data_IF_399809524056
#
_entry.id   IF_399809524056
#
_cell.length_a   1.000
_cell.length_b   1.000
_cell.length_c   1.000
_cell.angle_alpha   90.00
_cell.angle_beta   90.00
_cell.angle_gamma   90.00
#
_symmetry.space_group_name_H-M   'P 1'
#
loop_
_entity.id
_entity.type
_entity.pdbx_description
1 polymer ?
#
# COMPACT_ATOMS: atom_id res chain seq x y z
N UNK A 1 -62.43 20.53 -21.16
CA UNK A 1 -62.19 19.54 -21.25
C UNK A 1 -60.48 19.29 -21.58
N UNK A 2 -59.37 19.32 -20.65
CA UNK A 2 -58.89 18.58 -20.21
C UNK A 2 -57.53 18.69 -19.22
N UNK A 3 -57.26 17.90 -18.34
CA UNK A 3 -57.05 17.80 -16.98
C UNK A 3 -55.41 17.58 -17.49
N UNK A 4 -54.74 18.23 -17.14
CA UNK A 4 -53.08 17.58 -16.42
C UNK A 4 -52.38 18.78 -16.11
N UNK A 5 -51.88 18.86 -14.91
CA UNK A 5 -51.60 18.15 -14.08
C UNK A 5 -49.63 18.57 -13.45
N UNK A 6 -49.98 19.13 -12.70
CA UNK A 6 -48.52 19.47 -11.74
C UNK A 6 -47.76 18.47 -11.20
N UNK A 7 -46.64 18.02 -12.39
CA UNK A 7 -45.74 16.90 -11.00
C UNK A 7 -44.74 17.39 -10.73
N UNK A 8 -44.87 17.49 -9.37
CA UNK A 8 -43.60 18.09 -8.01
C UNK A 8 -42.61 16.68 -8.66
N UNK A 9 -41.68 17.29 -8.74
CA UNK A 9 -39.95 16.50 -8.83
C UNK A 9 -39.57 16.40 -7.62
N UNK A 10 -40.18 15.16 -6.96
CA UNK A 10 -40.17 14.41 -5.95
C UNK A 10 -38.57 14.50 -5.53
N UNK A 11 -37.11 14.31 -4.55
CA UNK A 11 -36.58 14.18 -4.01
C UNK A 11 -36.32 12.26 -4.40
N UNK A 12 -35.46 12.19 -5.09
CA UNK A 12 -34.37 11.29 -5.37
C UNK A 12 -33.38 11.32 -5.24
N UNK A 13 -32.87 11.32 -4.22
CA UNK A 13 -31.42 10.97 -3.66
C UNK A 13 -31.77 10.07 -2.70
N UNK A 14 -31.22 8.67 -4.16
CA UNK A 14 -31.37 7.52 -3.27
C UNK A 14 -29.73 7.09 -3.43
N UNK A 15 -28.85 7.44 -2.32
CA UNK A 15 -27.68 6.81 -2.09
C UNK A 15 -27.34 5.64 -3.10
N UNK A 16 -26.43 5.83 -3.82
CA UNK A 16 -25.92 4.99 -5.11
C UNK A 16 -24.65 4.51 -3.97
N UNK A 17 -25.12 2.93 -3.68
CA UNK A 17 -24.05 2.46 -2.93
C UNK A 17 -22.62 2.29 -3.40
N UNK A 18 -21.82 2.87 -2.96
CA UNK A 18 -20.68 2.48 -3.90
C UNK A 18 -19.78 1.43 -2.70
N UNK A 19 -20.50 0.28 -1.73
CA UNK A 19 -20.07 -0.46 -1.82
C UNK A 19 -20.34 -1.92 -2.31
N UNK A 20 -21.53 -1.64 -3.05
CA UNK A 20 -21.78 -2.67 -4.35
C UNK A 20 -20.44 -2.71 -5.39
N UNK A 21 -19.88 -1.48 -6.19
CA UNK A 21 -19.13 -1.44 -6.88
C UNK A 21 -17.68 -1.92 -6.39
N UNK A 22 -17.35 -1.70 -5.36
CA UNK A 22 -15.81 -1.84 -4.53
C UNK A 22 -16.10 -3.65 -4.59
N UNK A 23 -17.31 -4.45 -4.06
CA UNK A 23 -17.43 -5.73 -4.01
C UNK A 23 -17.63 -6.90 -4.86
N UNK A 24 -18.37 -5.87 -6.16
CA UNK A 24 -18.46 -6.43 -7.49
C UNK A 24 -16.66 -6.27 -8.08
N UNK A 25 -16.04 -5.23 -8.13
CA UNK A 25 -14.50 -5.25 -9.01
C UNK A 25 -13.68 -6.36 -8.01
N UNK A 26 -14.00 -6.26 -6.70
CA UNK A 26 -13.29 -7.15 -5.95
C UNK A 26 -13.03 -8.80 -6.05
N UNK A 27 -14.64 -9.39 -6.33
CA UNK A 27 -14.88 -10.25 -6.79
C UNK A 27 -14.64 -10.70 -8.44
N UNK A 28 -14.52 -9.53 -9.07
CA UNK A 28 -14.17 -9.87 -10.87
C UNK A 28 -12.94 -9.93 -10.16
N UNK A 29 -11.98 -9.32 -9.79
CA UNK A 29 -10.55 -9.68 -9.28
C UNK A 29 -10.03 -11.05 -8.86
N UNK A 30 -10.98 -11.71 -8.08
CA UNK A 30 -10.84 -13.02 -7.76
C UNK A 30 -11.27 -13.99 -8.56
N UNK A 31 -12.20 -13.39 -10.03
CA UNK A 31 -12.50 -15.02 -10.56
C UNK A 31 -11.82 -14.59 -12.11
N UNK A 32 -10.48 -13.53 -11.86
CA UNK A 32 -9.54 -13.40 -13.06
C UNK A 32 -8.80 -14.72 -12.70
N UNK A 33 -8.00 -14.09 -11.18
CA UNK A 33 -7.17 -15.24 -10.88
C UNK A 33 -7.62 -16.75 -10.71
N UNK A 34 -8.90 -17.03 -11.15
CA UNK A 34 -8.95 -18.45 -10.68
C UNK A 34 -8.92 -18.87 -12.64
N UNK A 35 -7.35 -19.71 -13.07
CA UNK A 35 -7.64 -20.01 -14.03
C UNK A 35 -6.58 -21.35 -13.46
N UNK A 36 -7.28 -22.33 -13.38
CA UNK A 36 -6.93 -24.10 -13.62
C UNK A 36 -5.61 -24.39 -12.67
N UNK A 37 -5.59 -24.50 -11.35
CA UNK A 37 -5.25 -25.87 -10.87
C UNK A 37 -6.28 -26.54 -10.32
N UNK A 38 -6.07 -27.89 -10.75
CA UNK A 38 -7.02 -28.94 -10.26
C UNK A 38 -6.23 -29.22 -9.04
N UNK A 39 -7.26 -28.72 -7.80
CA UNK A 39 -7.08 -29.06 -6.44
C UNK A 39 -7.47 -30.31 -6.25
N UNK A 40 -6.43 -31.44 -6.21
CA UNK A 40 -6.83 -32.65 -5.66
C UNK A 40 -6.85 -32.56 -3.70
N UNK A 41 -8.03 -32.64 -3.79
CA UNK A 41 -8.01 -32.41 -2.03
C UNK A 41 -8.46 -33.45 -1.67
N UNK A 42 -7.47 -33.83 -1.03
CA UNK A 42 -7.20 -34.90 -0.26
C UNK A 42 -7.50 -34.71 0.81
N UNK A 43 -8.56 -35.04 1.60
CA UNK A 43 -9.86 -34.65 3.01
C UNK A 43 -9.12 -35.73 4.05
N UNK A 44 -7.98 -35.62 4.69
CA UNK A 44 -7.81 -36.61 5.72
C UNK A 44 -8.31 -35.82 6.91
N UNK A 45 -9.25 -36.56 7.79
CA UNK A 45 -9.63 -36.32 9.33
C UNK A 45 -8.59 -36.06 10.55
N UNK A 46 -7.86 -34.82 10.43
CA UNK A 46 -6.76 -35.43 11.95
C UNK A 46 -8.02 -35.54 13.00
N UNK A 47 -8.05 -35.96 13.83
CA UNK A 47 -8.89 -35.98 14.82
C UNK A 47 -7.62 -35.88 16.08
N UNK A 48 -7.43 -34.82 16.78
CA UNK A 48 -6.47 -34.44 17.81
C UNK A 48 -6.99 -34.93 19.03
N UNK A 49 -6.48 -35.78 19.25
CA UNK A 49 -6.80 -36.55 20.92
C UNK A 49 -5.58 -35.83 21.50
N UNK A 50 -5.59 -34.94 22.29
CA UNK A 50 -4.89 -34.33 23.18
C UNK A 50 -5.22 -34.76 24.61
N UNK A 51 -4.51 -36.11 24.75
CA UNK A 51 -4.03 -36.47 26.25
C UNK A 51 -3.19 -36.15 27.02
N UNK A 52 -2.94 -35.12 27.90
CA UNK A 52 -1.69 -34.76 28.33
C UNK A 52 -1.45 -35.89 29.35
N UNK A 53 0.10 -36.61 29.01
CA UNK A 53 1.53 -36.88 29.69
C UNK A 53 2.64 -36.53 28.74
N UNK A 54 3.08 -35.29 29.32
CA UNK A 54 4.20 -34.58 29.60
C UNK A 54 5.28 -35.47 30.25
N UNK A 55 5.65 -36.30 30.16
CA UNK A 55 6.99 -36.75 31.13
C UNK A 55 8.14 -35.87 30.54
N UNK A 56 8.83 -35.32 31.54
CA UNK A 56 10.18 -34.82 31.84
C UNK A 56 10.71 -35.68 31.33
N UNK A 57 11.55 -35.26 30.12
CA UNK A 57 12.98 -35.66 29.59
C UNK A 57 14.05 -34.43 30.25
N UNK A 58 14.10 -34.54 31.31
CA UNK A 58 15.70 -34.36 31.95
C UNK A 58 16.42 -35.64 31.73
N UNK A 59 17.87 -35.17 31.05
CA UNK A 59 19.02 -36.08 31.21
C UNK A 59 19.24 -37.52 31.52
N UNK A 60 19.18 -38.22 30.61
CA UNK A 60 19.93 -39.06 30.94
C UNK A 60 20.17 -40.17 29.25
N UNK A 61 21.47 -40.81 29.25
CA UNK A 61 21.68 -41.73 28.56
C UNK A 61 21.41 -41.53 26.91
N UNK A 62 22.73 -41.44 26.02
CA UNK A 62 23.02 -42.35 24.63
C UNK A 62 22.98 -43.68 25.44
N UNK A 63 21.70 -44.00 24.62
CA UNK A 63 21.71 -45.99 24.76
C UNK A 63 22.09 -46.27 23.12
N UNK A 64 23.05 -47.23 23.04
CA UNK A 64 23.37 -47.65 21.83
C UNK A 64 21.85 -48.47 21.16
N UNK A 65 21.87 -48.04 20.31
CA UNK A 65 20.88 -48.80 19.93
C UNK A 65 20.95 -50.42 19.30
N UNK A 66 20.34 -51.35 20.27
CA UNK A 66 20.99 -52.59 19.89
C UNK A 66 20.04 -52.84 18.83
N UNK A 67 20.60 -53.07 17.56
CA UNK A 67 20.54 -53.78 16.41
C UNK A 67 20.61 -54.92 15.79
N UNK A 68 19.02 -55.55 16.25
CA UNK A 68 19.72 -57.22 16.52
C UNK A 68 18.12 -57.62 16.26
N UNK A 69 16.94 -56.97 15.54
CA UNK A 69 15.54 -57.08 14.96
C UNK A 69 14.80 -55.95 14.15
N UNK A 70 15.56 -55.32 13.52
CA UNK A 70 15.10 -54.11 12.43
C UNK A 70 15.61 -55.47 11.50
N UNK A 71 14.61 -55.68 10.56
CA UNK A 71 14.68 -56.72 9.37
C UNK A 71 15.71 -55.22 8.49
N UNK A 72 16.75 -55.53 7.46
CA UNK A 72 17.13 -55.29 6.35
C UNK A 72 16.49 -54.40 5.36
N UNK A 73 15.19 -55.04 5.32
CA UNK A 73 14.10 -55.31 4.82
C UNK A 73 13.21 -53.77 5.26
N UNK A 74 13.22 -53.46 6.78
CA UNK A 74 12.49 -51.93 7.14
C UNK A 74 13.49 -51.12 7.17
N UNK A 75 15.03 -51.25 6.86
CA UNK A 75 16.08 -50.23 6.65
C UNK A 75 15.64 -49.72 5.13
N UNK A 76 15.94 -50.96 4.36
CA UNK A 76 15.29 -50.86 2.71
C UNK A 76 14.01 -49.53 2.47
N UNK A 77 12.99 -49.88 3.16
CA UNK A 77 11.71 -49.48 3.12
C UNK A 77 11.82 -47.86 3.45
N UNK A 78 12.72 -47.66 4.67
CA UNK A 78 12.28 -46.45 5.13
C UNK A 78 13.50 -45.70 4.41
N UNK A 79 14.44 -46.30 3.62
CA UNK A 79 15.48 -45.83 2.94
C UNK A 79 14.68 -44.91 1.66
N UNK A 80 13.82 -45.52 0.88
CA UNK A 80 12.61 -45.43 -0.13
C UNK A 80 11.43 -44.40 0.11
N UNK A 81 11.21 -44.49 1.14
CA UNK A 81 10.73 -43.00 1.73
C UNK A 81 11.61 -42.13 2.16
N UNK A 82 12.39 -42.20 2.71
CA UNK A 82 13.31 -40.70 2.67
C UNK A 82 13.77 -39.94 1.27
N UNK A 83 13.99 -41.26 -0.16
CA UNK A 83 14.20 -40.38 -1.24
C UNK A 83 12.97 -39.93 -2.03
N UNK A 84 12.18 -40.63 -1.74
CA UNK A 84 10.50 -40.50 -2.04
C UNK A 84 10.05 -38.42 -1.65
N UNK A 85 10.38 -38.52 -0.19
CA UNK A 85 9.91 -37.03 0.38
C UNK A 85 11.28 -36.46 0.04
N UNK A 86 12.33 -36.78 0.03
CA UNK A 86 13.66 -35.66 -0.47
C UNK A 86 12.81 -34.74 -2.12
N UNK A 87 12.74 -36.19 -2.68
CA UNK A 87 12.58 -35.53 -4.15
C UNK A 87 11.22 -34.52 -3.81
N UNK A 88 10.09 -35.00 -3.04
CA UNK A 88 9.18 -34.34 -3.21
C UNK A 88 9.19 -32.73 -2.61
N UNK A 89 10.21 -32.54 -1.70
CA UNK A 89 10.57 -31.61 -1.48
C UNK A 89 11.64 -30.46 -1.88
N UNK A 90 12.43 -31.26 -3.02
CA UNK A 90 13.31 -30.47 -3.81
C UNK A 90 11.77 -29.92 -4.58
N UNK A 91 11.13 -30.65 -5.26
CA UNK A 91 10.23 -30.21 -6.38
C UNK A 91 9.18 -29.03 -5.73
N UNK A 92 8.99 -28.79 -4.06
CA UNK A 92 7.95 -28.06 -3.49
C UNK A 92 8.95 -27.10 -3.61
N UNK A 93 10.46 -26.89 -3.17
CA UNK A 93 11.19 -26.09 -2.82
C UNK A 93 11.18 -24.94 -4.18
N UNK A 94 11.62 -25.86 -5.05
CA UNK A 94 11.59 -25.36 -6.85
C UNK A 94 10.69 -24.28 -6.66
N UNK A 95 9.32 -24.78 -6.92
CA UNK A 95 7.77 -24.51 -7.23
C UNK A 95 7.26 -23.16 -6.24
N UNK A 96 8.23 -23.13 -4.99
CA UNK A 96 8.13 -22.11 -3.73
C UNK A 96 9.20 -20.76 -4.27
N UNK A 97 10.47 -21.40 -4.79
CA UNK A 97 11.38 -20.54 -5.54
C UNK A 97 10.06 -19.43 -6.45
N UNK A 98 10.04 -20.44 -7.49
CA UNK A 98 9.51 -19.73 -8.63
C UNK A 98 8.10 -18.54 -7.70
N UNK A 99 7.86 -19.14 -7.64
CA UNK A 99 6.19 -18.41 -7.29
C UNK A 99 6.58 -17.19 -5.88
N UNK A 100 7.75 -17.44 -5.39
CA UNK A 100 8.16 -15.88 -4.48
C UNK A 100 8.72 -14.91 -5.81
N UNK A 101 9.90 -15.42 -6.20
CA UNK A 101 9.87 -14.53 -7.83
C UNK A 101 9.00 -13.83 -8.15
N UNK A 102 7.51 -14.41 -8.82
CA UNK A 102 6.84 -14.03 -9.30
C UNK A 102 6.18 -12.66 -8.49
N UNK A 103 5.98 -13.20 -6.77
CA UNK A 103 5.72 -12.59 -5.73
C UNK A 103 6.60 -11.26 -6.03
N UNK A 104 7.57 -11.52 -5.86
CA UNK A 104 8.61 -10.14 -5.65
C UNK A 104 8.41 -9.21 -6.78
N UNK A 105 8.48 -9.52 -8.22
CA UNK A 105 8.19 -8.87 -9.27
C UNK A 105 6.94 -8.31 -9.51
N UNK A 106 5.81 -8.86 -8.87
CA UNK A 106 4.24 -8.41 -8.63
C UNK A 106 4.21 -7.05 -7.71
N UNK A 107 5.14 -7.46 -6.46
CA UNK A 107 5.48 -6.48 -5.37
C UNK A 107 5.87 -5.03 -5.69
N UNK A 108 7.23 -5.36 -6.57
CA UNK A 108 7.89 -4.31 -6.92
C UNK A 108 7.13 -3.51 -8.30
N UNK A 109 6.53 -3.92 -9.30
CA UNK A 109 5.46 -3.17 -9.94
C UNK A 109 4.33 -2.66 -9.09
N UNK A 110 4.08 -3.12 -8.09
CA UNK A 110 3.22 -2.18 -6.99
C UNK A 110 3.56 -0.93 -6.30
N UNK A 111 5.06 -1.36 -5.82
CA UNK A 111 5.12 -0.61 -5.51
C UNK A 111 5.62 0.95 -6.39
N UNK A 112 6.16 0.79 -7.68
CA UNK A 112 6.13 1.45 -8.79
C UNK A 112 5.03 2.21 -9.25
N UNK A 113 4.29 1.79 -9.19
CA UNK A 113 2.73 1.99 -9.62
C UNK A 113 2.68 2.68 -8.27
N UNK A 114 2.61 2.38 -6.99
CA UNK A 114 2.13 3.47 -5.98
C UNK A 114 3.08 5.26 -6.39
N UNK A 115 4.13 4.82 -6.37
CA UNK A 115 5.30 5.63 -6.92
C UNK A 115 5.21 7.01 -8.04
N UNK A 116 4.50 6.30 -8.58
CA UNK A 116 3.46 7.15 -10.21
C UNK A 116 2.54 7.56 -9.41
N UNK A 117 1.84 7.41 -8.50
CA UNK A 117 -0.11 7.76 -8.19
C UNK A 117 0.53 8.45 -7.16
N UNK A 118 1.79 8.55 -6.41
CA UNK A 118 2.25 9.67 -5.50
C UNK A 118 2.79 10.86 -5.79
N UNK A 119 3.13 10.83 -7.37
CA UNK A 119 3.55 12.24 -8.13
C UNK A 119 2.70 12.85 -8.33
N UNK A 120 1.37 12.19 -9.03
CA UNK A 120 -0.08 12.17 -9.45
C UNK A 120 -0.88 13.11 -8.62
N UNK A 121 -0.58 12.43 -7.23
CA UNK A 121 -1.39 13.11 -6.16
C UNK A 121 -0.44 14.58 -5.77
N UNK A 122 0.77 14.50 -6.00
CA UNK A 122 1.38 15.60 -5.24
C UNK A 122 0.64 17.08 -6.27
N UNK A 123 1.09 16.69 -7.95
CA UNK A 123 0.81 17.43 -8.68
C UNK A 123 -0.45 17.81 -8.73
N UNK A 124 -1.44 16.90 -8.28
CA UNK A 124 -2.95 17.23 -7.88
C UNK A 124 -3.37 18.56 -7.35
N UNK A 125 -2.66 18.02 -5.84
CA UNK A 125 -2.57 19.07 -4.50
C UNK A 125 -1.48 20.47 -4.70
N UNK A 126 -1.00 20.40 -5.47
CA UNK A 126 -0.30 21.87 -6.61
C UNK A 126 -1.11 22.55 -6.69
N UNK A 127 -2.16 21.59 -8.16
CA UNK A 127 -3.36 22.88 -9.12
C UNK A 127 -4.18 22.81 -8.14
N UNK A 128 -4.51 22.33 -6.76
CA UNK A 128 -5.64 22.66 -6.07
C UNK A 128 -5.35 24.34 -5.42
N UNK A 129 -4.04 23.42 -4.77
CA UNK A 129 -3.70 25.41 -4.45
C UNK A 129 -3.58 26.31 -5.12
N UNK A 130 -3.05 26.09 -6.34
CA UNK A 130 -3.16 27.02 -7.50
C UNK A 130 -4.54 27.85 -7.25
N UNK A 131 -5.09 26.66 -7.95
CA UNK A 131 -6.87 27.25 -8.35
C UNK A 131 -7.47 28.01 -7.04
N UNK A 132 -7.12 27.22 -5.72
CA UNK A 132 -7.67 28.38 -4.55
C UNK A 132 -6.52 29.66 -4.12
N UNK A 133 -5.73 29.92 -5.16
CA UNK A 133 -5.18 31.63 -4.95
C UNK A 133 -6.28 32.24 -5.91
N UNK A 134 -5.94 31.30 -7.00
CA UNK A 134 -7.14 32.17 -8.10
C UNK A 134 -8.41 32.25 -7.78
N UNK A 135 -9.17 31.29 -7.14
CA UNK A 135 -10.41 31.91 -6.51
C UNK A 135 -10.22 32.80 -5.76
N UNK A 136 -8.94 33.11 -4.83
CA UNK A 136 -9.59 33.99 -3.78
C UNK A 136 -9.01 35.42 -4.44
N UNK A 137 -8.00 35.39 -5.30
CA UNK A 137 -7.88 36.86 -6.38
C UNK A 137 -8.94 36.92 -7.13
N UNK A 138 -10.13 35.93 -7.87
CA UNK A 138 -11.30 36.50 -8.05
C UNK A 138 -12.48 36.98 -7.37
N UNK A 139 -11.92 36.18 -6.17
CA UNK A 139 -13.35 36.95 -4.95
C UNK A 139 -12.87 38.59 -4.67
N UNK A 140 -11.47 38.62 -4.59
CA UNK A 140 -10.80 40.48 -4.06
C UNK A 140 -11.28 41.20 -5.88
N UNK A 141 -11.28 40.74 -6.72
CA UNK A 141 -11.79 41.25 -7.81
C UNK A 141 -13.03 41.82 -8.05
N UNK A 142 -14.04 40.67 -7.83
CA UNK A 142 -15.92 40.64 -7.45
C UNK A 142 -16.01 41.62 -6.66
N UNK A 143 -15.00 41.88 -5.00
CA UNK A 143 -15.33 42.66 -4.33
C UNK A 143 -15.23 44.03 -5.03
N UNK A 144 -13.86 44.46 -5.28
CA UNK A 144 -13.84 45.43 -5.49
C UNK A 144 -14.54 46.01 -6.85
N UNK A 145 -15.00 44.91 -8.22
CA UNK A 145 -16.18 45.67 -8.68
C UNK A 145 -17.80 45.87 -8.81
N UNK A 146 -18.18 45.05 -6.97
CA UNK A 146 -19.32 45.35 -6.72
C UNK A 146 -18.81 47.05 -6.09
N UNK A 147 -17.77 47.18 -5.70
CA UNK A 147 -17.41 48.47 -4.98
C UNK A 147 -17.43 50.02 -6.15
N UNK A 148 -16.76 49.38 -7.32
CA UNK A 148 -17.13 49.89 -8.55
C UNK A 148 -18.44 50.02 -9.27
N UNK A 149 -19.40 49.08 -8.60
CA UNK A 149 -20.07 49.01 -9.58
C UNK A 149 -21.58 50.34 -8.62
N UNK A 150 -21.05 50.00 -7.04
CA UNK A 150 -22.10 51.59 -6.51
C UNK A 150 -21.74 52.53 -6.75
N UNK A 151 -23.02 53.33 -7.15
CA UNK A 151 -24.19 54.52 -7.77
C UNK A 151 -22.38 55.41 -7.39
N UNK A 152 -22.10 56.66 -8.30
CA UNK A 152 -21.42 57.41 -7.95
C UNK A 152 -21.38 58.70 -6.99
N UNK A 153 -22.76 58.77 -6.37
CA UNK A 153 -23.50 59.16 -5.49
C UNK A 153 -23.31 59.26 -4.07
N UNK A 154 -22.55 57.89 -3.90
CA UNK A 154 -22.38 57.88 -2.52
C UNK A 154 -21.14 57.51 -1.86
N UNK A 155 -20.70 59.04 -1.29
CA UNK A 155 -19.04 59.15 -0.92
C UNK A 155 -18.52 57.66 -0.09
N UNK A 156 -16.88 57.30 -0.85
CA UNK A 156 -16.42 56.54 -0.35
C UNK A 156 -15.60 57.18 0.82
N UNK A 157 -16.24 57.45 2.26
CA UNK A 157 -15.23 58.18 3.30
C UNK A 157 -14.95 56.97 4.64
N UNK A 158 -14.16 56.30 4.09
CA UNK A 158 -13.15 55.57 5.15
C UNK A 158 -12.63 56.66 5.86
N UNK A 159 -12.94 56.47 7.08
CA UNK A 159 -12.57 57.32 8.62
C UNK A 159 -10.65 57.43 8.62
N UNK A 160 -10.47 58.75 8.62
CA UNK A 160 -9.24 58.82 8.09
C UNK A 160 -8.08 58.22 9.40
N UNK A 161 -8.41 58.97 10.43
CA UNK A 161 -7.56 58.72 11.50
C UNK A 161 -7.50 57.03 12.16
N UNK A 162 -7.99 56.05 11.41
CA UNK A 162 -7.42 54.87 11.43
C UNK A 162 -7.27 54.34 9.81
N UNK A 163 -6.53 54.41 9.23
CA UNK A 163 -6.03 54.45 7.86
C UNK A 163 -4.32 53.22 8.01
N UNK A 164 -4.10 54.18 9.56
CA UNK A 164 -2.37 53.70 9.70
C UNK A 164 -2.56 51.65 10.53
N UNK A 165 -3.48 51.64 11.24
CA UNK A 165 -4.11 50.66 12.11
C UNK A 165 -4.50 49.36 10.70
N UNK A 166 -5.46 50.19 9.95
CA UNK A 166 -5.96 49.37 8.79
C UNK A 166 -4.73 48.59 7.90
N UNK A 167 -3.95 49.57 7.67
CA UNK A 167 -2.87 49.38 6.60
C UNK A 167 -1.43 47.95 7.24
N UNK A 168 -1.49 48.62 8.59
CA UNK A 168 -0.67 47.32 9.41
C UNK A 168 -1.38 46.22 9.32
N UNK A 169 -2.99 46.26 9.93
CA UNK A 169 -3.45 45.05 9.81
C UNK A 169 -3.77 44.29 8.26
N UNK A 170 -3.62 44.89 7.66
CA UNK A 170 -3.60 44.54 6.21
C UNK A 170 -2.38 43.44 5.84
N UNK A 171 -1.37 44.57 6.18
CA UNK A 171 0.27 43.87 6.16
C UNK A 171 0.69 42.51 6.92
N UNK A 172 -0.49 42.49 8.41
CA UNK A 172 0.15 41.55 8.70
C UNK A 172 -0.65 40.20 8.48
N UNK A 173 -2.19 40.39 7.54
CA UNK A 173 -3.29 39.07 7.50
C UNK A 173 -1.89 38.89 5.93
N UNK A 174 -1.91 39.35 5.42
CA UNK A 174 -0.98 39.17 4.48
C UNK A 174 0.47 38.27 4.21
N UNK A 175 1.06 38.61 5.60
CA UNK A 175 2.36 38.24 5.90
C UNK A 175 2.02 36.96 6.37
N UNK A 176 1.16 36.44 7.34
CA UNK A 176 0.49 35.43 7.38
C UNK A 176 0.17 34.26 6.77
N UNK A 177 -1.06 34.88 5.70
CA UNK A 177 -1.29 34.14 4.78
C UNK A 177 0.27 33.57 3.81
N UNK A 178 1.00 34.05 3.63
CA UNK A 178 2.10 33.80 2.84
C UNK A 178 2.48 32.81 3.71
N UNK A 179 2.70 33.24 5.14
CA UNK A 179 3.63 32.32 6.13
C UNK A 179 2.87 30.65 5.99
N UNK A 180 2.22 30.88 6.09
CA UNK A 180 0.47 29.87 6.08
C UNK A 180 1.02 28.74 4.62
N UNK A 181 0.98 29.49 3.50
CA UNK A 181 1.05 29.25 2.12
C UNK A 181 2.38 28.58 1.66
N UNK A 182 3.64 28.88 2.22
CA UNK A 182 4.90 28.55 2.41
C UNK A 182 4.68 27.12 3.10
N UNK A 183 4.27 27.39 4.22
CA UNK A 183 4.67 26.15 5.42
C UNK A 183 3.36 25.11 4.65
N UNK A 184 2.35 24.73 3.77
CA UNK A 184 1.09 23.97 3.16
C UNK A 184 2.55 23.38 1.76
N UNK A 185 2.74 24.80 1.42
CA UNK A 185 3.44 23.97 -0.02
C UNK A 185 5.27 23.45 0.65
N UNK A 186 5.98 23.63 1.62
CA UNK A 186 6.62 22.81 2.59
C UNK A 186 6.50 21.06 2.98
N UNK A 187 5.19 20.98 3.86
CA UNK A 187 4.70 20.02 3.94
C UNK A 187 4.28 19.19 2.60
N UNK A 188 3.87 19.34 1.40
CA UNK A 188 3.66 18.87 0.50
C UNK A 188 5.03 18.21 -0.15
N UNK A 189 6.17 19.07 -0.77
CA UNK A 189 7.29 18.80 -0.74
C UNK A 189 7.76 17.78 0.19
N UNK A 190 8.13 18.01 1.38
CA UNK A 190 8.32 16.61 2.21
C UNK A 190 7.72 15.56 2.09
N UNK A 191 6.76 15.72 2.13
CA UNK A 191 5.45 14.57 1.99
C UNK A 191 6.02 13.56 0.79
N UNK A 192 5.79 14.78 -0.20
CA UNK A 192 6.68 13.62 -1.87
C UNK A 192 8.07 13.04 -1.54
N UNK A 193 9.07 13.78 -0.85
CA UNK A 193 10.39 13.37 -0.59
C UNK A 193 10.70 12.26 -0.28
N UNK A 194 9.39 11.96 1.15
CA UNK A 194 9.46 10.90 1.81
C UNK A 194 8.90 10.04 1.39
N UNK A 195 7.57 10.13 0.38
CA UNK A 195 7.45 8.94 -0.11
C UNK A 195 8.14 8.60 -1.36
N UNK A 196 9.13 9.23 -2.19
CA UNK A 196 9.94 8.48 -2.84
C UNK A 196 11.13 8.20 -2.48
N UNK A 197 11.96 8.75 -1.12
CA UNK A 197 12.57 7.82 -0.68
C UNK A 197 12.22 6.60 0.07
N UNK A 198 11.58 6.51 0.72
CA UNK A 198 10.54 4.91 1.09
C UNK A 198 10.87 3.84 -0.09
N UNK A 199 9.95 4.98 -1.12
CA UNK A 199 10.01 3.46 -2.86
C UNK A 199 11.05 3.22 -3.44
N UNK A 200 12.12 4.39 -3.19
CA UNK A 200 13.47 4.04 -3.07
C UNK A 200 14.35 3.02 -2.51
N UNK A 201 14.17 2.97 -1.27
CA UNK A 201 14.93 2.26 -0.06
C UNK A 201 14.37 0.74 -0.25
N UNK A 202 12.79 0.66 -0.53
CA UNK A 202 12.48 -0.58 -1.08
C UNK A 202 12.64 -1.30 -1.37
N UNK A 203 13.41 -0.65 -2.88
CA UNK A 203 13.31 -1.06 -4.00
C UNK A 203 15.08 -1.34 -4.47
N UNK A 204 15.82 0.06 -3.15
CA UNK A 204 17.52 -0.65 -3.31
C UNK A 204 17.82 -1.55 -2.69
N UNK A 205 17.00 -1.90 -1.72
CA UNK A 205 17.60 -3.01 -0.72
C UNK A 205 17.95 -4.53 -1.48
N UNK A 206 17.59 -5.03 -2.49
CA UNK A 206 18.03 -5.48 -3.24
C UNK A 206 19.58 -6.10 -3.79
N UNK A 207 20.03 -4.32 -3.82
CA UNK A 207 21.62 -4.48 -4.49
C UNK A 207 22.78 -4.69 -3.58
N UNK A 208 22.80 -4.94 -1.77
CA UNK A 208 23.73 -5.24 -1.60
C UNK A 208 24.00 -6.28 -1.19
N UNK A 209 23.19 -7.85 -0.87
CA UNK A 209 23.68 -8.62 -0.84
C UNK A 209 24.44 -9.27 -1.85
N UNK A 210 25.83 -9.14 -2.19
CA UNK A 210 27.22 -9.99 -2.65
C UNK A 210 26.55 -11.41 -1.72
N UNK A 211 26.19 -12.22 -2.64
CA UNK A 211 26.29 -13.46 -1.58
C UNK A 211 27.57 -14.02 -2.19
N UNK A 212 28.61 -14.04 -0.88
CA UNK A 212 29.47 -14.39 -0.44
C UNK A 212 29.48 -16.14 -0.49
N UNK A 213 29.97 -17.11 -1.30
CA UNK A 213 29.56 -18.39 -1.37
C UNK A 213 30.38 -19.29 0.00
N UNK A 214 29.39 -18.56 0.92
CA UNK A 214 30.20 -19.48 2.54
C UNK A 214 29.42 -20.80 2.08
N UNK A 215 29.99 -21.54 1.75
CA UNK A 215 30.05 -23.31 1.42
C UNK A 215 29.08 -23.47 2.96
N UNK A 216 27.85 -23.76 3.15
CA UNK A 216 26.91 -23.88 4.28
C UNK A 216 28.21 -25.24 4.56
N UNK A 217 28.75 -24.87 5.90
CA UNK A 217 29.63 -25.73 6.58
C UNK A 217 28.70 -26.55 7.76
N UNK A 218 27.37 -27.26 7.18
CA UNK A 218 26.21 -27.62 8.07
C UNK A 218 26.80 -29.10 8.79
N UNK A 219 26.76 -28.81 9.98
CA UNK A 219 27.11 -29.86 10.56
C UNK A 219 25.82 -30.58 11.50
N UNK A 220 24.54 -30.43 10.18
CA UNK A 220 23.14 -31.24 10.37
C UNK A 220 22.67 -32.09 9.37
N UNK A 221 23.96 -32.28 7.92
CA UNK A 221 23.94 -33.04 7.48
C UNK A 221 23.75 -34.43 7.44
N UNK A 222 22.92 -35.18 7.94
CA UNK A 222 21.84 -35.82 8.10
C UNK A 222 22.48 -37.21 7.06
N UNK A 223 23.80 -37.52 6.89
CA UNK A 223 24.26 -38.62 5.91
C UNK A 223 24.27 -40.04 6.40
N UNK A 224 23.25 -40.56 5.88
CA UNK A 224 22.66 -41.47 6.01
C UNK A 224 22.87 -42.71 4.95
N UNK A 225 23.07 -42.10 3.83
CA UNK A 225 23.56 -43.06 2.41
C UNK A 225 24.75 -42.14 1.85
N UNK A 226 26.00 -42.56 1.71
CA UNK A 226 27.42 -41.76 0.95
C UNK A 226 26.76 -41.97 -0.89
N UNK A 227 25.66 -41.80 -1.32
CA UNK A 227 25.33 -41.71 -2.76
C UNK A 227 25.73 -40.16 -3.05
N UNK A 228 26.57 -39.79 -4.10
CA UNK A 228 26.42 -38.86 -4.64
C UNK A 228 25.37 -37.92 -5.36
N UNK A 229 24.59 -38.76 -5.66
CA UNK A 229 23.17 -38.20 -6.33
C UNK A 229 22.38 -37.62 -4.84
N UNK A 230 22.32 -37.99 -3.61
CA UNK A 230 21.60 -37.69 -2.47
C UNK A 230 22.40 -36.30 -2.24
N UNK A 231 23.52 -36.28 -2.35
CA UNK A 231 24.17 -34.77 -1.73
C UNK A 231 23.93 -33.93 -2.85
N UNK A 232 23.63 -33.77 -4.18
CA UNK A 232 23.36 -32.98 -5.08
C UNK A 232 22.23 -32.65 -4.93
N UNK A 233 21.15 -33.84 -4.37
CA UNK A 233 19.42 -32.79 -4.21
C UNK A 233 19.53 -32.24 -3.23
N UNK A 234 19.80 -32.57 -2.13
CA UNK A 234 20.08 -31.74 -0.58
C UNK A 234 20.97 -30.33 -0.41
N UNK A 235 21.76 -30.51 -1.88
CA UNK A 235 22.20 -29.55 -2.02
C UNK A 235 21.62 -28.13 -2.34
N UNK A 236 21.01 -28.46 -3.43
CA UNK A 236 20.07 -27.91 -4.44
C UNK A 236 18.41 -27.38 -3.26
N UNK A 237 17.94 -28.35 -2.46
CA UNK A 237 17.34 -28.34 -1.33
C UNK A 237 17.67 -26.69 -0.65
N UNK A 238 18.87 -27.15 -0.08
CA UNK A 238 19.13 -26.21 0.72
C UNK A 238 19.42 -24.53 0.01
N UNK A 239 20.61 -24.58 -1.09
CA UNK A 239 20.27 -23.23 -2.16
C UNK A 239 18.51 -22.72 -2.19
N UNK A 240 17.94 -24.05 -2.74
CA UNK A 240 16.44 -22.81 -3.01
C UNK A 240 16.38 -22.51 -1.58
N UNK A 241 16.26 -22.95 -0.16
CA UNK A 241 15.48 -22.61 0.93
C UNK A 241 16.03 -21.33 1.03
N UNK A 242 17.83 -21.05 1.15
CA UNK A 242 18.50 -19.80 0.82
C UNK A 242 17.67 -18.74 0.45
N UNK A 243 17.48 -18.72 -1.36
CA UNK A 243 17.01 -17.96 -2.02
C UNK A 243 15.68 -17.37 -1.65
N UNK A 244 14.99 -18.18 -1.22
CA UNK A 244 13.93 -18.33 -0.62
C UNK A 244 13.63 -17.64 0.71
N UNK A 245 14.50 -17.38 1.61
CA UNK A 245 14.90 -16.44 2.69
C UNK A 245 15.26 -15.30 2.43
N UNK A 246 15.81 -15.25 1.47
CA UNK A 246 16.25 -13.33 0.65
C UNK A 246 14.92 -12.79 0.18
N UNK A 247 14.19 -13.71 -0.78
CA UNK A 247 13.04 -13.00 -1.54
C UNK A 247 11.88 -13.10 -0.36
N UNK A 248 11.54 -13.66 0.32
CA UNK A 248 10.73 -13.58 1.66
C UNK A 248 11.22 -12.33 2.42
N UNK A 249 12.44 -11.90 2.64
CA UNK A 249 13.20 -10.88 3.06
C UNK A 249 12.56 -9.30 2.39
N UNK A 250 12.91 -9.69 1.44
CA UNK A 250 12.48 -8.96 0.06
C UNK A 250 11.21 -8.54 -0.25
N UNK A 251 9.93 -9.19 -0.01
CA UNK A 251 8.46 -9.02 0.03
C UNK A 251 8.33 -8.80 1.17
N UNK A 252 8.97 -8.93 2.39
CA UNK A 252 8.81 -7.88 3.73
C UNK A 252 8.62 -6.86 3.55
N UNK A 253 10.11 -6.36 3.25
CA UNK A 253 10.68 -5.01 2.86
C UNK A 253 9.68 -3.89 1.80
N UNK A 254 9.39 -4.83 0.65
CA UNK A 254 8.19 -4.25 -0.14
C UNK A 254 6.61 -4.21 0.60
N UNK A 255 6.20 -5.14 0.80
CA UNK A 255 4.95 -4.95 2.16
C UNK A 255 4.77 -3.76 2.55
N UNK A 256 5.95 -3.72 3.61
CA UNK A 256 6.10 -2.75 4.53
C UNK A 256 6.07 -1.47 3.66
N UNK A 257 7.15 -1.40 3.20
CA UNK A 257 6.72 0.43 2.40
C UNK A 257 5.75 0.68 1.56
N UNK A 258 4.77 -0.33 1.02
CA UNK A 258 3.49 -0.60 0.68
C UNK A 258 2.59 -0.23 1.62
N UNK A 259 2.73 -0.90 2.36
CA UNK A 259 1.74 -0.26 3.48
C UNK A 259 1.75 0.60 4.05
N UNK A 260 3.15 2.05 4.57
CA UNK A 260 3.25 3.04 4.57
C UNK A 260 2.93 3.94 3.76
N UNK A 261 3.10 3.76 2.29
CA UNK A 261 3.19 4.34 1.32
C UNK A 261 1.37 4.73 0.78
N UNK A 262 0.66 3.47 1.22
CA UNK A 262 -1.20 3.16 1.04
C UNK A 262 -1.85 4.72 2.26
N UNK A 263 -0.60 4.25 3.84
CA UNK A 263 -0.95 5.08 4.78
C UNK A 263 -1.28 6.33 3.98
N UNK A 264 0.38 6.82 4.09
CA UNK A 264 0.86 8.23 3.46
C UNK A 264 0.13 9.09 2.56
N UNK A 265 -0.91 7.91 1.47
CA UNK A 265 -1.60 8.53 0.50
C UNK A 265 -2.91 8.42 0.56
N UNK A 266 -3.47 8.18 1.25
CA UNK A 266 -5.44 8.01 2.10
C UNK A 266 -4.90 9.36 3.01
N UNK A 267 -3.78 9.59 3.55
CA UNK A 267 -4.09 10.83 4.50
C UNK A 267 -3.74 12.23 3.63
N UNK A 268 -3.09 12.06 2.77
CA UNK A 268 -3.09 13.34 1.25
C UNK A 268 -4.07 12.83 0.78
N UNK A 269 -4.74 12.30 0.78
CA UNK A 269 -5.94 12.39 -0.17
C UNK A 269 -7.17 12.91 0.36
N UNK A 270 -7.16 13.04 2.43
CA UNK A 270 -7.79 13.33 3.04
C UNK A 270 -7.88 14.68 2.50
N UNK A 271 -7.20 15.51 3.03
CA UNK A 271 -6.39 17.02 3.07
C UNK A 271 -6.80 17.22 1.35
N UNK A 272 -6.76 16.55 -0.09
CA UNK A 272 -7.08 16.83 -0.90
C UNK A 272 -8.17 17.22 -1.16
N UNK A 273 -8.85 16.32 -0.80
CA UNK A 273 -10.50 16.16 -0.87
C UNK A 273 -11.06 17.61 0.15
N UNK A 274 -10.77 17.92 1.62
CA UNK A 274 -10.94 19.08 2.18
C UNK A 274 -10.41 20.55 1.81
N UNK A 275 -9.33 20.57 1.01
CA UNK A 275 -9.08 21.26 0.08
C UNK A 275 -10.00 21.94 -1.07
N UNK A 276 -10.55 20.35 -1.98
CA UNK A 276 -11.36 20.69 -2.72
C UNK A 276 -12.72 20.62 -2.54
N UNK A 277 -13.43 20.64 -1.63
CA UNK A 277 -14.66 20.77 -0.68
C UNK A 277 -14.36 22.63 -0.65
N UNK A 278 -13.67 22.82 0.16
CA UNK A 278 -13.00 24.27 0.45
C UNK A 278 -13.16 24.92 -1.07
N UNK A 279 -12.50 24.55 -2.03
CA UNK A 279 -12.44 25.44 -3.22
C UNK A 279 -13.83 25.46 -3.90
N UNK A 280 -14.34 24.18 -4.16
CA UNK A 280 -15.84 24.32 -4.48
C UNK A 280 -16.71 24.95 -4.09
N UNK A 281 -16.58 25.26 -2.82
CA UNK A 281 -17.85 25.92 -2.57
C UNK A 281 -17.33 27.56 -2.34
N UNK A 282 -15.79 27.71 -2.36
CA UNK A 282 -15.51 29.17 -2.96
C UNK A 282 -15.96 29.94 -4.24
N UNK A 283 -15.59 28.36 -4.92
CA UNK A 283 -16.02 28.53 -6.74
C UNK A 283 -17.71 28.83 -6.40
N UNK A 284 -18.40 28.30 -6.43
CA UNK A 284 -19.85 28.26 -6.00
C UNK A 284 -20.43 29.68 -5.64
N UNK A 285 -19.79 30.45 -4.21
CA UNK A 285 -20.04 31.53 -3.84
C UNK A 285 -19.55 32.80 -5.36
N UNK A 286 -18.51 32.35 -5.37
CA UNK A 286 -17.91 33.57 -6.43
C UNK A 286 -18.36 33.54 -7.67
N UNK A 287 -19.06 32.59 -8.34
CA UNK A 287 -20.18 32.41 -9.58
C UNK A 287 -21.19 33.11 -8.71
N UNK A 288 -22.08 33.11 -7.82
CA UNK A 288 -23.48 33.42 -7.07
C UNK A 288 -23.21 35.17 -7.12
N UNK A 289 -21.97 35.20 -6.91
CA UNK A 289 -21.77 36.81 -6.90
C UNK A 289 -21.58 37.98 -7.76
N UNK A 290 -20.94 36.76 -8.88
CA UNK A 290 -20.37 37.28 -10.19
C UNK A 290 -22.47 37.73 -11.03
N UNK A 291 -23.11 36.59 -10.98
CA UNK A 291 -24.52 37.06 -11.32
C UNK A 291 -24.93 37.68 -10.79
N UNK A 292 -25.53 38.12 -9.89
CA UNK A 292 -25.77 39.51 -8.84
C UNK A 292 -25.25 40.59 -8.92
N UNK A 293 -23.67 40.86 -9.45
CA UNK A 293 -23.05 42.04 -10.10
C UNK A 293 -23.72 42.01 -11.89
N UNK A 294 -23.87 41.34 -12.41
CA UNK A 294 -24.24 41.60 -13.51
C UNK A 294 -25.80 41.27 -13.70
#
# INVERSE_FOLDING_TARGET
MSSRGFRSISSDISSISSESTYNQSRNKLFEITSSKYDQNTYTSEYKSNYDNKFKNYGREGYTPYNNEGSSDEDVEAIKQEMRFVKQDSLNSTRNAVRTAVQAEETGRQTLEKLGTQSERIGTTEKYLDLTAVNAKMAEEKNKALKQLNRSVFIPHFKKPWKKQARLLEKEQRIRDQYELEQLEREKTKKSEYESLTRIKDALNKQKNKTYENQAPNDPFHCRFEPDEEDDEIESEINQNLFQLGNIASQLKAIATATQEEIISQNARLDRISEKGHKLDAEIHINAERLKRIN
#
